data_IF_154271457772
#
_entry.id   IF_154271457772
#
_cell.length_a   1.000
_cell.length_b   1.000
_cell.length_c   1.000
_cell.angle_alpha   90.00
_cell.angle_beta   90.00
_cell.angle_gamma   90.00
#
_symmetry.space_group_name_H-M   'P 1'
#
loop_
_entity.id
_entity.type
_entity.pdbx_description
1 polymer ?
#
# COMPACT_ATOMS: atom_id res chain seq x y z
N UNK A 1 0.98 -7.54 -1.03
CA UNK A 1 0.37 -6.93 -1.87
C UNK A 1 0.76 -5.62 -1.96
N UNK A 2 0.97 -5.33 -3.32
CA UNK A 2 1.10 -3.44 -3.52
C UNK A 2 0.02 -3.05 -4.51
N UNK A 3 -0.99 -1.98 -4.16
CA UNK A 3 -1.81 -1.81 -5.55
C UNK A 3 -2.55 -1.08 -5.19
N UNK A 4 -3.65 -0.25 -6.03
CA UNK A 4 -4.23 0.92 -6.11
C UNK A 4 -5.84 0.91 -5.72
N UNK A 5 -6.04 -0.87 -5.90
CA UNK A 5 -7.49 -0.97 -5.55
C UNK A 5 -8.39 -1.71 -4.21
N UNK A 6 -8.96 -1.12 -3.70
CA UNK A 6 -9.09 -1.72 -1.89
C UNK A 6 -9.95 -2.87 -2.31
N UNK A 7 -10.86 -3.01 -2.93
CA UNK A 7 -11.52 -4.62 -3.24
C UNK A 7 -10.53 -5.27 -3.97
N UNK A 8 -9.58 -5.26 -4.63
CA UNK A 8 -8.90 -6.56 -5.47
C UNK A 8 -7.49 -6.88 -5.04
N UNK A 9 -6.83 -5.39 -4.54
CA UNK A 9 -5.77 -5.63 -4.16
C UNK A 9 -5.62 -5.65 -2.55
N UNK A 10 -6.20 -4.65 -1.71
CA UNK A 10 -6.14 -4.59 -0.29
C UNK A 10 -7.26 -5.97 0.18
N UNK A 11 -8.60 -5.95 0.21
CA UNK A 11 -9.23 -7.08 0.89
C UNK A 11 -9.02 -8.53 -0.14
N UNK A 12 -8.56 -8.62 -1.02
CA UNK A 12 -8.28 -9.57 -2.12
C UNK A 12 -6.68 -9.95 -1.18
N UNK A 13 -5.35 -9.50 -1.28
CA UNK A 13 -4.77 -10.06 -0.34
C UNK A 13 -4.77 -10.59 1.04
N UNK A 14 -5.87 -9.27 1.83
CA UNK A 14 -5.71 -9.58 3.43
C UNK A 14 -6.71 -10.59 3.51
N UNK A 15 -7.67 -11.11 2.68
CA UNK A 15 -8.33 -12.33 2.95
C UNK A 15 -7.69 -13.63 2.75
N UNK A 16 -6.39 -13.65 1.85
CA UNK A 16 -5.33 -14.65 1.99
C UNK A 16 -4.44 -14.72 3.20
N UNK A 17 -4.60 -14.02 4.00
CA UNK A 17 -3.81 -13.66 4.87
C UNK A 17 -2.42 -12.86 4.68
N UNK A 18 -2.20 -12.65 3.73
CA UNK A 18 -1.25 -11.40 3.33
C UNK A 18 -1.18 -9.80 3.81
N UNK A 19 0.26 -9.34 3.83
CA UNK A 19 0.15 -7.75 4.28
C UNK A 19 0.05 -7.43 2.87
N UNK A 20 -1.16 -5.89 2.61
CA UNK A 20 -1.25 -5.60 2.04
C UNK A 20 -1.09 -3.76 1.80
N UNK A 21 -0.75 -2.84 1.20
CA UNK A 21 -0.23 -1.58 1.46
C UNK A 21 -1.31 -1.01 -0.04
N UNK A 22 -1.82 -0.20 0.27
CA UNK A 22 -2.54 0.81 -0.53
C UNK A 22 -1.83 2.23 -1.36
N UNK A 23 -1.62 1.95 -2.54
CA UNK A 23 -0.65 3.55 -3.31
C UNK A 23 -2.45 4.00 -3.86
N UNK A 24 -2.30 5.32 -3.38
CA UNK A 24 -3.38 6.28 -3.49
C UNK A 24 -2.60 7.61 -4.33
N UNK A 25 -2.57 7.54 -5.04
CA UNK A 25 -1.45 8.38 -5.64
C UNK A 25 -2.35 9.83 -6.38
N UNK A 26 -3.71 9.59 -6.11
CA UNK A 26 -4.80 10.86 -6.32
C UNK A 26 -5.67 10.99 -4.85
N UNK A 27 -5.12 10.68 -3.99
CA UNK A 27 -5.30 11.06 -2.87
C UNK A 27 -7.27 10.56 -2.33
N UNK A 28 -7.20 9.82 -2.75
CA UNK A 28 -9.42 9.27 -2.75
C UNK A 28 -9.60 8.48 -1.71
N UNK A 29 -8.58 8.29 -0.87
CA UNK A 29 -8.81 6.96 0.05
C UNK A 29 -8.45 7.66 1.43
N UNK A 30 -7.93 9.36 1.49
CA UNK A 30 -7.50 10.23 2.88
C UNK A 30 -7.60 9.34 3.98
N UNK A 31 -8.50 8.39 4.77
CA UNK A 31 -8.71 7.60 5.65
C UNK A 31 -8.11 6.57 5.99
N UNK A 32 -7.53 6.05 5.07
CA UNK A 32 -6.42 4.62 4.91
C UNK A 32 -5.30 4.87 6.04
N UNK A 33 -5.41 4.80 6.68
CA UNK A 33 -4.03 5.50 7.88
C UNK A 33 -2.07 5.22 7.18
N UNK A 34 -2.09 4.09 6.87
CA UNK A 34 -0.81 3.33 5.88
C UNK A 34 -1.17 2.90 4.55
N UNK A 35 -1.80 4.01 4.06
CA UNK A 35 -1.57 4.70 2.82
C UNK A 35 -0.68 5.10 1.83
N UNK A 36 -0.11 4.61 1.19
CA UNK A 36 1.21 5.46 0.30
C UNK A 36 0.61 6.71 -0.78
N UNK A 37 0.69 7.85 -1.01
CA UNK A 37 0.56 8.40 -2.31
C UNK A 37 1.81 7.87 -3.36
N UNK A 38 2.96 7.66 -3.28
CA UNK A 38 3.76 7.14 -3.98
C UNK A 38 4.88 5.87 -3.89
N UNK A 39 5.74 5.10 -4.82
CA UNK A 39 6.35 3.93 -4.18
C UNK A 39 7.73 4.31 -3.25
N UNK A 40 8.03 5.66 -3.05
CA UNK A 40 9.21 5.87 -2.93
C UNK A 40 9.59 5.96 -1.60
N UNK A 41 8.35 6.24 -0.83
CA UNK A 41 7.66 5.26 0.36
C UNK A 41 7.51 3.21 0.99
N UNK A 42 7.64 2.91 -0.08
CA UNK A 42 7.33 1.57 -0.29
C UNK A 42 8.30 0.95 0.93
N UNK A 43 9.92 1.30 0.55
CA UNK A 43 11.09 0.64 1.28
C UNK A 43 10.59 0.88 2.63
N UNK A 44 10.58 1.89 3.20
CA UNK A 44 10.15 2.47 4.40
C UNK A 44 8.79 1.73 5.17
N UNK A 45 7.99 1.72 4.37
CA UNK A 45 6.91 0.67 4.60
C UNK A 45 6.93 -0.80 4.67
N UNK A 46 7.83 -1.23 4.10
CA UNK A 46 8.56 -2.75 4.17
C UNK A 46 9.68 -3.20 5.24
N UNK A 47 9.97 -1.94 6.35
CA UNK A 47 11.49 -2.25 6.91
C UNK A 47 12.75 -2.19 6.17
N UNK A 48 12.76 -1.72 5.00
CA UNK A 48 13.84 -1.29 4.00
C UNK A 48 14.79 -0.25 3.96
N UNK A 49 15.65 -0.25 3.41
CA UNK A 49 16.38 1.01 3.35
C UNK A 49 15.68 1.26 1.42
N UNK A 50 15.75 2.63 1.30
CA UNK A 50 15.75 2.80 0.09
C UNK A 50 16.79 2.82 -1.11
N UNK A 51 16.29 2.14 -1.68
CA UNK A 51 17.53 1.91 -3.07
C UNK A 51 18.18 3.29 -3.74
N UNK A 52 19.33 3.45 -3.70
CA UNK A 52 20.25 4.07 -4.40
C UNK A 52 19.57 4.97 -5.45
#
# INVERSE_FOLDING_TARGET
MVGDSLEEDIEGARALGLRAILIDREERHPEVEDRLTDLLGLPAALGLERPA
#
